data_IF_520774616834
#
_entry.id   IF_520774616834
#
_cell.length_a   1.000
_cell.length_b   1.000
_cell.length_c   1.000
_cell.angle_alpha   90.00
_cell.angle_beta   90.00
_cell.angle_gamma   90.00
#
_symmetry.space_group_name_H-M   'P 1'
#
loop_
_entity.id
_entity.type
_entity.pdbx_description
1 polymer ?
#
# COMPACT_ATOMS: atom_id res chain seq x y z
N UNK A 1 14.40 13.24 11.48
CA UNK A 1 14.40 12.29 11.69
C UNK A 1 12.86 11.84 10.94
N UNK A 2 13.00 10.52 11.11
CA UNK A 2 11.31 9.63 10.73
C UNK A 2 10.32 9.95 11.47
N UNK A 3 10.61 9.82 13.38
CA UNK A 3 9.93 10.37 13.84
C UNK A 3 8.96 11.42 14.16
N UNK A 4 9.70 12.56 13.00
CA UNK A 4 8.87 13.85 13.09
C UNK A 4 7.69 14.00 12.30
N UNK A 5 7.07 14.88 12.07
CA UNK A 5 5.97 15.40 11.04
C UNK A 5 6.49 14.89 10.09
N UNK A 6 7.50 15.28 9.48
CA UNK A 6 7.89 15.40 8.58
C UNK A 6 7.97 13.60 7.84
N UNK A 7 8.76 13.01 8.62
CA UNK A 7 9.08 11.73 8.85
C UNK A 7 7.20 10.79 8.12
N UNK A 8 6.32 11.18 8.96
CA UNK A 8 4.81 11.16 9.42
C UNK A 8 4.42 10.86 7.79
N UNK A 9 4.23 12.12 7.14
CA UNK A 9 3.68 12.47 6.09
C UNK A 9 4.31 11.57 4.53
N UNK A 10 5.28 11.10 5.05
CA UNK A 10 6.76 10.77 4.37
C UNK A 10 5.70 9.24 4.25
N UNK A 11 4.96 8.83 5.00
CA UNK A 11 4.51 7.23 4.74
C UNK A 11 3.42 7.33 3.45
N UNK A 12 2.79 8.56 3.45
CA UNK A 12 1.33 8.52 2.57
C UNK A 12 2.07 8.58 1.37
N UNK A 13 3.50 9.31 1.05
CA UNK A 13 3.97 9.61 -0.05
C UNK A 13 4.29 8.48 -0.59
N UNK A 14 5.04 7.54 -0.17
CA UNK A 14 5.29 6.05 -0.21
C UNK A 14 4.08 5.07 -0.73
N UNK A 15 3.29 5.38 -0.05
CA UNK A 15 1.71 4.56 -0.39
C UNK A 15 1.37 5.12 -1.81
N UNK A 16 1.38 6.21 -1.67
CA UNK A 16 1.07 7.20 -3.25
C UNK A 16 1.65 6.46 -4.42
N UNK A 17 3.17 6.66 -4.60
CA UNK A 17 4.30 6.38 -5.04
C UNK A 17 3.91 4.78 -6.52
N UNK A 18 3.06 3.91 -5.33
CA UNK A 18 2.54 2.61 -6.14
C UNK A 18 1.59 2.98 -7.11
N UNK A 19 0.58 4.09 -6.74
CA UNK A 19 -0.67 4.47 -7.45
C UNK A 19 -0.16 5.09 -8.68
N UNK A 20 1.02 6.34 -8.33
CA UNK A 20 1.44 6.91 -9.21
C UNK A 20 2.29 5.85 -10.41
N UNK A 21 2.93 4.94 -10.00
CA UNK A 21 3.56 4.23 -11.05
C UNK A 21 2.64 3.83 -11.68
N UNK A 22 1.71 3.45 -11.49
CA UNK A 22 0.44 2.35 -12.08
C UNK A 22 -0.53 3.29 -13.21
N UNK A 23 -0.50 4.51 -12.35
CA UNK A 23 -0.72 5.80 -13.38
C UNK A 23 0.18 6.35 -14.48
N UNK A 24 1.71 5.85 -13.95
CA UNK A 24 2.49 6.19 -15.58
C UNK A 24 2.50 5.09 -16.33
N UNK A 25 1.96 3.82 -15.77
CA UNK A 25 1.55 2.80 -16.84
C UNK A 25 1.00 2.62 -17.79
N UNK A 26 -0.30 3.65 -17.55
CA UNK A 26 -1.29 3.84 -18.27
C UNK A 26 -2.76 3.38 -17.45
N UNK A 27 -2.40 2.77 -16.43
CA UNK A 27 -4.06 1.66 -15.84
C UNK A 27 -4.16 2.70 -14.92
N UNK A 28 -4.06 3.45 -14.40
CA UNK A 28 -4.92 4.09 -13.14
C UNK A 28 -4.73 5.65 -13.62
N UNK A 29 -6.21 6.49 -13.39
CA UNK A 29 -6.36 7.67 -13.95
C UNK A 29 -7.03 8.63 -12.92
N UNK A 30 -7.16 7.51 -11.72
CA UNK A 30 -7.73 8.70 -10.16
C UNK A 30 -6.94 8.34 -9.06
N UNK A 31 -6.34 8.69 -8.33
CA UNK A 31 -5.84 8.71 -7.03
C UNK A 31 -6.31 9.30 -6.13
N UNK A 32 -6.85 8.63 -4.94
CA UNK A 32 -7.88 9.30 -3.88
C UNK A 32 -7.10 8.87 -2.39
N UNK A 33 -6.75 10.37 -1.95
CA UNK A 33 -6.19 10.36 -0.09
C UNK A 33 -7.45 10.74 0.57
N UNK A 34 -7.34 10.16 1.76
CA UNK A 34 -8.20 10.62 2.63
C UNK A 34 -7.41 10.41 4.04
N UNK A 35 -7.62 11.32 4.85
CA UNK A 35 -7.27 11.38 6.30
C UNK A 35 -8.47 11.34 7.12
N UNK A 36 -8.58 10.19 7.57
CA UNK A 36 -9.84 9.82 8.59
C UNK A 36 -9.71 10.43 9.71
N UNK A 37 -11.12 10.15 10.64
CA UNK A 37 -11.53 10.88 11.26
C UNK A 37 -10.37 10.23 12.72
N UNK A 38 -10.34 9.08 12.71
CA UNK A 38 -9.74 7.95 13.39
C UNK A 38 -8.19 7.97 13.56
N UNK A 39 -7.71 8.87 12.89
CA UNK A 39 -6.01 9.43 12.49
C UNK A 39 -5.61 8.31 11.76
N UNK A 40 -6.10 7.49 11.12
CA UNK A 40 -5.55 7.06 9.82
C UNK A 40 -5.68 7.73 8.46
N UNK A 41 -4.97 7.31 7.08
CA UNK A 41 -4.59 7.37 6.16
C UNK A 41 -4.89 6.32 5.07
N UNK A 42 -6.26 6.87 3.82
CA UNK A 42 -6.84 5.84 3.40
C UNK A 42 -6.15 6.44 1.39
N UNK A 43 -5.28 5.42 0.76
CA UNK A 43 -4.85 5.86 -0.78
C UNK A 43 -5.49 4.56 -1.18
N UNK A 44 -6.59 5.41 -2.38
CA UNK A 44 -7.33 4.56 -3.09
C UNK A 44 -6.82 4.55 -4.87
N UNK A 45 -6.66 3.70 -5.44
CA UNK A 45 -6.60 3.77 -7.27
C UNK A 45 -7.65 3.19 -7.72
N UNK A 46 -7.94 3.80 -8.85
CA UNK A 46 -8.51 2.67 -9.69
C UNK A 46 -7.63 1.71 -10.77
N UNK A 47 -6.38 1.68 -10.30
CA UNK A 47 -5.70 0.40 -11.32
C UNK A 47 -5.97 -0.53 -11.69
N UNK A 48 -4.56 -1.75 -11.63
CA UNK A 48 -5.01 -3.10 -12.25
C UNK A 48 -5.33 -3.51 -10.87
N UNK A 49 -5.38 -2.96 -9.79
CA UNK A 49 -5.24 -3.87 -8.32
C UNK A 49 -3.55 -4.54 -8.18
N UNK A 50 -3.05 -4.33 -7.05
CA UNK A 50 -1.80 -5.45 -6.74
C UNK A 50 -2.04 -6.34 -7.06
N UNK A 51 -1.18 -7.43 -7.87
CA UNK A 51 -1.57 -8.70 -7.61
C UNK A 51 -1.09 -9.88 -6.67
N UNK A 52 -2.51 -10.37 -6.68
CA UNK A 52 -2.56 -11.14 -5.55
C UNK A 52 -2.80 -13.04 -5.94
N UNK A 53 -1.98 -13.39 -6.72
CA UNK A 53 -1.70 -14.70 -7.43
C UNK A 53 -0.22 -15.38 -6.38
N UNK A 54 -0.27 -16.19 -6.24
CA UNK A 54 0.94 -16.69 -5.33
C UNK A 54 2.06 -16.94 -6.20
N UNK A 55 2.85 -15.88 -5.51
CA UNK A 55 4.58 -16.07 -5.95
C UNK A 55 5.02 -17.13 -6.29
N UNK A 56 6.63 -17.53 -6.88
CA UNK A 56 7.03 -18.50 -7.08
C UNK A 56 7.41 -18.91 -5.17
N UNK A 57 7.54 -17.99 -4.51
CA UNK A 57 7.77 -18.49 -3.15
C UNK A 57 7.06 -18.76 -2.03
N UNK A 58 5.62 -18.90 -2.52
CA UNK A 58 4.94 -20.24 -2.01
C UNK A 58 3.46 -18.97 -1.56
N UNK A 59 3.90 -17.77 -1.63
CA UNK A 59 2.25 -16.77 -0.92
C UNK A 59 2.24 -15.90 -2.02
N UNK A 60 1.47 -15.14 -1.46
CA UNK A 60 0.47 -13.99 -2.20
C UNK A 60 1.54 -12.96 -2.56
N UNK A 61 1.58 -12.81 -3.72
CA UNK A 61 2.45 -11.67 -4.64
C UNK A 61 2.11 -10.17 -3.40
N UNK A 62 0.75 -10.08 -3.72
CA UNK A 62 0.31 -8.85 -2.64
C UNK A 62 1.13 -8.72 -1.22
N UNK A 63 1.29 -10.32 -0.66
CA UNK A 63 1.79 -10.43 0.34
C UNK A 63 2.97 -10.00 0.52
N UNK A 64 3.99 -10.07 -0.83
CA UNK A 64 5.29 -10.02 -0.71
C UNK A 64 5.94 -8.72 -0.78
N UNK A 65 4.91 -7.66 -1.64
CA UNK A 65 4.98 -6.20 -1.85
C UNK A 65 4.75 -5.68 -0.61
N UNK A 66 4.33 -5.95 0.77
CA UNK A 66 3.76 -5.31 1.94
C UNK A 66 4.88 -5.74 3.00
N UNK A 67 5.62 -6.97 3.02
CA UNK A 67 6.63 -7.49 4.00
C UNK A 67 7.80 -7.92 3.37
N UNK A 68 8.58 -7.26 2.18
CA UNK A 68 9.14 -7.92 1.83
C UNK A 68 10.22 -6.09 1.84
N UNK A 69 11.61 -6.24 2.74
CA UNK A 69 11.70 -4.77 3.09
C UNK A 69 13.42 -4.40 2.16
N UNK A 70 13.18 -5.34 0.97
CA UNK A 70 14.58 -5.23 0.10
C UNK A 70 14.36 -5.64 -0.58
N UNK A 71 15.39 -5.52 -1.73
CA UNK A 71 15.22 -5.56 -3.32
C UNK A 71 14.10 -5.56 -3.72
N UNK A 72 13.72 -4.40 -3.39
CA UNK A 72 12.48 -3.84 -4.23
C UNK A 72 12.40 -3.39 -5.55
N UNK A 73 13.66 -3.29 -6.45
CA UNK A 73 13.90 -2.73 -7.45
C UNK A 73 13.95 -3.99 -8.48
N UNK A 74 14.66 -5.09 -7.44
CA UNK A 74 14.33 -6.74 -8.14
C UNK A 74 12.67 -6.71 -7.95
N UNK A 75 12.37 -6.85 -6.93
CA UNK A 75 11.29 -7.24 -6.81
C UNK A 75 10.17 -6.49 -7.72
N UNK A 76 9.93 -5.51 -7.46
CA UNK A 76 8.99 -4.65 -8.68
C UNK A 76 9.39 -4.53 -10.09
N UNK A 77 10.41 -4.70 -10.12
CA UNK A 77 10.92 -4.96 -11.74
C UNK A 77 10.00 -6.68 -12.50
N UNK A 78 9.44 -6.71 -11.34
CA UNK A 78 8.48 -8.65 -11.42
C UNK A 78 7.17 -8.15 -11.64
N UNK A 79 6.71 -7.31 -10.54
CA UNK A 79 5.52 -6.67 -10.30
C UNK A 79 4.67 -5.94 -11.17
N UNK A 80 5.99 -4.34 -10.86
CA UNK A 80 5.38 -2.96 -11.52
C UNK A 80 5.95 -3.06 -12.94
N UNK A 81 7.13 -3.45 -13.10
CA UNK A 81 7.85 -3.73 -14.79
C UNK A 81 8.36 -2.80 -15.20
N UNK A 82 8.23 -1.22 -14.29
CA UNK A 82 8.99 -0.35 -14.68
C UNK A 82 8.69 0.78 -13.78
N UNK A 83 8.77 2.11 -14.48
CA UNK A 83 8.74 3.48 -13.60
C UNK A 83 9.82 3.61 -12.63
N UNK A 84 10.90 2.92 -12.92
CA UNK A 84 12.14 2.67 -12.19
C UNK A 84 11.97 2.14 -10.72
N UNK A 85 11.39 1.20 -10.36
CA UNK A 85 10.84 0.09 -9.39
C UNK A 85 11.44 0.58 -8.22
N UNK A 86 11.44 1.98 -8.04
CA UNK A 86 12.36 2.31 -6.60
C UNK A 86 11.30 2.89 -5.76
N UNK A 87 10.04 3.04 -6.45
CA UNK A 87 8.98 3.43 -5.42
C UNK A 87 8.20 2.07 -4.36
N UNK A 88 8.03 0.62 -4.89
CA UNK A 88 8.10 -0.07 -4.22
C UNK A 88 8.21 -0.56 -2.97
N UNK A 89 9.76 -0.29 -2.86
CA UNK A 89 10.29 -0.73 -1.64
C UNK A 89 9.43 0.41 -0.32
N UNK A 90 9.18 1.11 -0.46
CA UNK A 90 8.26 2.07 0.42
C UNK A 90 7.29 1.16 0.83
N UNK A 91 6.75 0.56 0.06
CA UNK A 91 4.98 -0.09 1.19
C UNK A 91 5.48 -1.15 2.53
N UNK A 92 6.30 -1.95 2.23
CA UNK A 92 6.37 -2.68 3.03
C UNK A 92 7.07 -1.66 4.56
N UNK A 93 8.15 -0.46 4.09
CA UNK A 93 8.52 0.14 5.16
C UNK A 93 7.27 1.00 5.70
N UNK A 94 6.14 1.21 5.03
CA UNK A 94 4.89 1.76 5.57
C UNK A 94 4.19 0.92 6.41
N UNK A 95 4.33 -0.24 6.33
CA UNK A 95 3.53 -1.78 7.10
C UNK A 95 4.46 -1.58 8.46
N UNK A 96 5.80 -2.01 8.39
CA UNK A 96 6.37 -1.99 9.46
C UNK A 96 6.27 -1.16 10.40
N UNK A 97 6.02 0.35 10.05
CA UNK A 97 5.39 1.71 10.92
C UNK A 97 4.42 1.55 11.34
N UNK A 98 3.76 1.09 10.60
CA UNK A 98 1.93 1.32 10.77
C UNK A 98 1.73 0.49 11.89
N UNK A 99 0.61 0.90 12.67
CA UNK A 99 0.33 0.11 14.02
C UNK A 99 -0.98 -1.03 13.43
N UNK A 100 -1.43 -0.43 12.11
CA UNK A 100 -2.68 -1.21 11.76
C UNK A 100 -2.52 -0.97 10.13
N UNK A 101 -2.72 -1.89 9.01
CA UNK A 101 -2.75 -1.41 7.59
C UNK A 101 -3.50 -2.43 7.19
N UNK A 102 -4.54 -2.32 6.40
CA UNK A 102 -5.62 -3.15 5.79
C UNK A 102 -5.41 -2.51 4.04
N UNK A 103 -5.25 -3.91 3.47
CA UNK A 103 -5.37 -3.22 2.18
C UNK A 103 -6.42 -4.07 1.29
N UNK A 104 -6.50 -3.63 0.21
CA UNK A 104 -7.86 -3.95 -0.49
C UNK A 104 -7.80 -4.05 -1.87
N UNK A 105 -8.03 -5.36 -2.41
CA UNK A 105 -7.41 -4.87 -4.23
C UNK A 105 -8.90 -5.62 -4.67
N UNK A 106 -8.71 -5.39 -5.76
CA UNK A 106 -10.43 -5.44 -6.68
C UNK A 106 -9.24 -5.59 -8.19
N UNK A 107 -9.64 -6.94 -8.53
CA UNK A 107 -9.19 -7.60 -9.41
C UNK A 107 -9.97 -8.70 -10.35
N UNK A 108 -9.72 -9.15 -11.61
CA UNK A 108 -10.26 -10.46 -11.98
C UNK A 108 -11.65 -10.79 -11.64
N UNK A 109 -12.76 -9.53 -11.52
CA UNK A 109 -13.42 -10.14 -10.88
C UNK A 109 -14.04 -10.28 -9.30
N UNK A 110 -13.18 -9.68 -8.18
CA UNK A 110 -13.26 -10.40 -6.95
C UNK A 110 -12.37 -9.07 -6.43
N UNK A 111 -13.11 -9.47 -4.56
CA UNK A 111 -12.25 -8.40 -4.30
C UNK A 111 -11.69 -9.15 -3.01
N UNK A 112 -10.49 -8.60 -2.35
CA UNK A 112 -9.80 -9.11 -1.55
C UNK A 112 -9.00 -8.38 -0.57
N UNK A 113 -9.10 -8.50 0.88
CA UNK A 113 -8.71 -8.02 1.77
C UNK A 113 -7.45 -8.81 2.61
N UNK A 114 -6.25 -7.66 2.86
CA UNK A 114 -5.73 -8.32 3.99
C UNK A 114 -5.17 -7.30 5.22
N UNK A 115 -4.68 -7.71 5.90
CA UNK A 115 -4.37 -7.41 7.47
C UNK A 115 -3.14 -7.56 7.98
N UNK A 116 -2.68 -5.94 8.76
CA UNK A 116 -1.37 -6.22 9.09
C UNK A 116 -1.21 -5.75 10.34
N UNK A 117 -0.42 -6.41 11.13
CA UNK A 117 -0.17 -5.08 12.37
C UNK A 117 1.10 -5.01 12.57
N UNK A 118 1.86 -4.18 12.62
CA UNK A 118 3.44 -3.38 12.69
C UNK A 118 4.36 -4.09 11.61
N UNK A 119 3.33 -4.84 10.45
CA UNK A 119 4.28 -5.12 9.29
C UNK A 119 4.02 -6.52 9.53
N UNK A 120 3.42 -6.92 10.43
CA UNK A 120 3.07 -8.60 10.85
C UNK A 120 1.42 -8.51 10.15
N UNK A 121 1.48 -9.80 9.46
CA UNK A 121 0.52 -10.20 8.91
C UNK A 121 -0.69 -11.10 10.03
N UNK A 122 -2.22 -10.66 9.83
CA UNK A 122 -2.92 -11.58 10.62
C UNK A 122 -4.04 -11.98 10.51
N UNK A 123 -3.73 -12.18 8.85
CA UNK A 123 -4.84 -13.28 8.50
C UNK A 123 -4.05 -14.50 7.85
N UNK A 124 -4.26 -15.47 7.90
CA UNK A 124 -3.85 -16.95 7.66
C UNK A 124 -4.25 -17.11 5.98
N UNK A 125 -3.13 -16.95 4.87
CA UNK A 125 -3.46 -17.43 3.76
C UNK A 125 -3.84 -18.72 3.65
N UNK A 126 -4.89 -19.16 2.80
CA UNK A 126 -5.30 -20.63 2.24
C UNK A 126 -4.82 -20.75 0.77
N UNK A 127 -3.80 -21.53 1.69
CA UNK A 127 -2.59 -22.80 0.67
C UNK A 127 -1.67 -21.35 -0.09
N UNK A 128 -1.45 -20.06 0.76
CA UNK A 128 -1.27 -19.18 0.25
C UNK A 128 -1.41 -18.24 -0.75
N UNK A 129 -2.72 -18.25 -1.08
CA UNK A 129 -3.75 -17.74 -1.80
C UNK A 129 -4.26 -16.80 -0.82
N UNK A 130 -4.55 -15.73 -1.07
CA UNK A 130 -5.06 -14.52 -0.42
C UNK A 130 -6.88 -14.71 -0.71
N UNK A 131 -7.57 -14.76 -0.06
CA UNK A 131 -8.99 -15.39 0.03
C UNK A 131 -9.83 -14.39 -0.72
N UNK A 132 -10.85 -14.42 -1.52
CA UNK A 132 -11.61 -13.41 -2.05
C UNK A 132 -12.85 -13.17 -1.14
N UNK A 133 -13.03 -11.77 -0.41
CA UNK A 133 -14.20 -11.79 -0.12
C UNK A 133 -15.64 -11.07 -0.86
N UNK A 134 -15.69 -11.26 -1.98
CA UNK A 134 -16.78 -10.93 -2.63
C UNK A 134 -16.14 -10.70 -3.94
N UNK A 135 -17.12 -9.94 -5.07
CA UNK A 135 -16.84 -9.86 -6.66
C UNK A 135 -17.44 -8.49 -6.75
N UNK A 136 -16.76 -7.92 -7.73
CA UNK A 136 -16.85 -6.70 -8.23
C UNK A 136 -16.61 -6.60 -9.70
N UNK A 137 -16.76 -5.63 -10.22
CA UNK A 137 -16.96 -5.09 -11.80
C UNK A 137 -15.68 -4.11 -11.66
N UNK A 138 -14.89 -3.49 -10.20
CA UNK A 138 -13.55 -2.63 -10.42
C UNK A 138 -12.54 -3.17 -10.61
N UNK A 139 -11.71 -2.42 -10.30
CA UNK A 139 -10.69 -2.39 -10.25
C UNK A 139 -9.82 -1.52 -9.47
N UNK A 140 -8.43 -2.03 -8.61
CA UNK A 140 -7.83 -0.76 -8.01
C UNK A 140 -7.21 -1.35 -6.46
N UNK A 141 -6.54 -0.65 -6.01
CA UNK A 141 -5.61 -0.67 -4.56
C UNK A 141 -6.38 -0.05 -3.60
N UNK A 142 -6.83 -0.41 -2.61
CA UNK A 142 -6.73 0.39 -1.53
C UNK A 142 -6.47 0.09 -0.21
N UNK A 143 -5.45 1.62 0.17
CA UNK A 143 -4.43 0.84 1.42
C UNK A 143 -5.71 1.95 2.55
N UNK A 144 -5.02 1.29 3.66
CA UNK A 144 -5.67 2.24 4.87
C UNK A 144 -4.43 1.99 5.92
N UNK A 145 -4.45 2.61 6.82
CA UNK A 145 -3.02 2.75 7.35
C UNK A 145 -2.84 3.54 8.53
N UNK A 146 -2.67 2.86 9.61
CA UNK A 146 -2.49 3.58 11.32
C UNK A 146 -1.25 4.19 11.65
N UNK A 147 -0.69 5.10 11.37
CA UNK A 147 0.41 5.25 11.79
C UNK A 147 1.14 4.57 13.64
N UNK A 148 2.22 4.02 13.95
CA UNK A 148 2.55 2.94 14.93
C UNK A 148 2.48 4.82 16.15
N UNK A 149 1.97 4.82 17.50
CA UNK A 149 2.12 5.69 18.36
C UNK A 149 3.44 5.47 18.76
N UNK A 150 3.85 4.75 18.90
CA UNK A 150 5.03 4.02 19.69
C UNK A 150 6.38 4.61 19.30
N UNK A 151 6.13 4.81 17.77
CA UNK A 151 7.45 5.15 17.15
C UNK A 151 7.09 6.65 16.66
N UNK A 152 6.02 7.62 16.40
CA UNK A 152 5.75 8.77 16.20
C UNK A 152 5.39 9.56 17.27
N UNK A 153 6.27 10.50 17.87
CA UNK A 153 5.35 11.51 18.38
C UNK A 153 4.22 12.08 18.12
N UNK A 154 3.60 12.63 16.94
CA UNK A 154 2.38 12.84 16.50
C UNK A 154 1.79 11.85 15.20
N UNK A 155 0.59 11.71 15.26
CA UNK A 155 0.10 10.36 14.33
C UNK A 155 -1.04 11.11 13.67
N UNK A 156 -1.23 12.33 13.98
CA UNK A 156 -2.18 13.07 13.00
C UNK A 156 -1.92 13.84 11.53
N UNK A 157 -1.99 13.54 10.59
CA UNK A 157 -1.85 13.69 9.13
C UNK A 157 -2.25 15.21 9.00
N UNK A 158 -1.88 15.98 8.44
CA UNK A 158 -1.85 17.81 8.34
C UNK A 158 -2.71 17.69 6.92
N UNK A 159 -3.62 18.13 6.54
CA UNK A 159 -4.35 17.87 4.93
C UNK A 159 -3.34 18.91 4.05
N UNK A 160 -3.16 19.66 4.64
CA UNK A 160 -2.31 21.23 3.96
C UNK A 160 -0.84 20.76 3.48
N UNK A 161 -0.39 20.00 4.50
CA UNK A 161 1.23 19.79 3.64
C UNK A 161 1.69 18.78 2.89
N UNK A 162 0.21 17.91 2.95
CA UNK A 162 -0.07 16.81 1.85
C UNK A 162 0.01 16.92 0.80
N UNK A 163 -1.09 18.40 0.93
CA UNK A 163 -1.77 18.38 -0.67
C UNK A 163 -0.88 19.18 -1.16
N UNK A 164 0.43 20.16 -0.49
CA UNK A 164 1.00 20.83 -0.87
C UNK A 164 1.99 20.10 -1.87
N UNK A 165 2.24 18.92 -1.07
CA UNK A 165 3.40 17.74 -1.98
C UNK A 165 2.75 16.72 -2.83
N UNK A 166 1.35 16.69 -3.20
CA UNK A 166 0.60 15.82 -3.94
C UNK A 166 0.30 17.03 -5.44
N UNK A 167 0.65 18.15 -5.13
CA UNK A 167 0.14 19.01 -5.98
C UNK A 167 1.60 19.17 -7.13
N UNK A 168 2.85 18.76 -6.79
CA UNK A 168 3.92 18.59 -7.25
C UNK A 168 4.08 17.64 -7.97
#
# INVERSE_FOLDING_TARGET
>A
GSVSTKGLNHLIYEIVDNSVDEHMAGFCDRITVTLEADGSATVSDNGRGIPVDMHEKGISAERLVFTTLHAGGKFNNNIYNNSGGLHGVGSSVVNALSKQMKVTIKRDGHMYEDFYERGIPTLELNNGELPSVGRTKETGTTVNFTPDDTIFEKTRFKAEDIKSRLHE
#
